data_IF_513291359105
#
_entry.id   IF_513291359105
#
_cell.length_a   1.000
_cell.length_b   1.000
_cell.length_c   1.000
_cell.angle_alpha   90.00
_cell.angle_beta   90.00
_cell.angle_gamma   90.00
#
_symmetry.space_group_name_H-M   'P 1'
#
loop_
_entity.id
_entity.type
_entity.pdbx_description
1 polymer ?
#
# COMPACT_ATOMS: atom_id res chain seq x y z
N UNK A 1 -1.00 -1.27 5.25
CA UNK A 1 -1.62 0.10 5.61
C UNK A 1 -3.25 -0.12 5.26
N UNK A 2 -3.89 0.29 6.41
CA UNK A 2 -5.49 1.44 6.19
C UNK A 2 -5.62 2.46 5.92
N UNK A 3 -6.20 3.57 5.10
CA UNK A 3 -6.92 4.50 5.54
C UNK A 3 -7.25 4.84 6.56
N UNK A 4 -7.35 5.75 7.53
CA UNK A 4 -7.69 6.55 8.58
C UNK A 4 -8.87 6.34 8.73
N UNK A 5 -9.96 6.57 9.87
CA UNK A 5 -11.12 6.63 10.16
C UNK A 5 -11.65 7.55 9.79
N UNK A 6 -13.28 7.83 9.58
CA UNK A 6 -13.78 8.67 8.63
C UNK A 6 -13.82 10.23 9.27
N UNK A 7 -13.52 10.16 10.48
CA UNK A 7 -13.36 11.34 11.05
C UNK A 7 -11.83 12.17 10.58
N UNK A 8 -11.10 11.19 10.12
CA UNK A 8 -9.39 12.03 9.92
C UNK A 8 -8.82 11.49 8.15
N UNK A 9 -9.81 10.73 7.97
CA UNK A 9 -9.12 10.43 6.23
C UNK A 9 -9.14 11.40 5.35
N UNK A 10 -8.05 11.52 4.91
CA UNK A 10 -7.78 12.79 4.29
C UNK A 10 -7.11 12.19 2.68
N UNK A 11 -7.41 12.59 1.42
CA UNK A 11 -7.16 12.37 0.60
C UNK A 11 -7.28 13.23 -0.74
N UNK A 12 -6.09 13.92 -1.22
CA UNK A 12 -5.93 15.25 -1.56
C UNK A 12 -7.23 15.11 -2.57
N UNK A 13 -7.59 16.20 -3.88
CA UNK A 13 -8.45 16.35 -4.69
C UNK A 13 -9.95 16.37 -3.82
N UNK A 14 -11.32 16.29 -4.57
CA UNK A 14 -12.74 15.93 -4.26
C UNK A 14 -13.21 14.61 -3.25
N UNK A 15 -13.42 15.15 -2.01
CA UNK A 15 -13.35 13.96 -1.28
C UNK A 15 -15.12 13.71 -0.72
N UNK A 16 -16.10 13.76 -1.36
CA UNK A 16 -17.39 13.73 -0.65
C UNK A 16 -17.37 12.82 0.61
N UNK A 17 -18.75 13.54 1.75
CA UNK A 17 -18.71 13.14 2.98
C UNK A 17 -19.42 11.36 2.44
N UNK A 18 -19.64 11.00 2.09
CA UNK A 18 -20.12 9.31 1.74
C UNK A 18 -18.58 8.65 0.76
N UNK A 19 -18.07 9.25 0.42
CA UNK A 19 -16.83 8.37 -0.25
C UNK A 19 -15.47 8.03 0.96
N UNK A 20 -15.49 9.35 2.04
CA UNK A 20 -15.42 9.63 2.85
C UNK A 20 -15.50 8.08 4.22
N UNK A 21 -16.74 8.12 4.41
CA UNK A 21 -17.35 6.67 5.00
C UNK A 21 -17.44 5.69 3.86
N UNK A 22 -17.28 5.45 2.69
CA UNK A 22 -17.29 4.26 2.46
C UNK A 22 -15.40 4.23 2.42
N UNK A 23 -14.45 4.89 2.42
CA UNK A 23 -12.94 4.76 1.92
C UNK A 23 -12.29 4.31 3.49
N UNK A 24 -13.46 5.22 5.05
CA UNK A 24 -12.53 4.76 6.17
C UNK A 24 -11.83 3.31 6.29
N UNK A 25 -10.66 3.07 6.65
CA UNK A 25 -10.34 2.04 7.27
C UNK A 25 -10.66 1.29 6.68
N UNK A 26 -10.53 1.16 5.40
CA UNK A 26 -10.19 0.42 3.64
C UNK A 26 -8.82 -0.05 4.06
N UNK A 27 -8.27 -1.29 3.30
CA UNK A 27 -6.81 -1.41 2.87
C UNK A 27 -6.40 -1.01 1.69
N UNK A 28 -5.58 0.28 1.71
CA UNK A 28 -4.91 0.67 0.33
C UNK A 28 -3.61 0.01 0.20
N UNK A 29 -2.72 -0.72 0.83
CA UNK A 29 -2.06 -1.63 0.65
C UNK A 29 -1.71 -2.62 1.50
N UNK A 30 -1.61 -4.14 1.14
CA UNK A 30 -1.66 -4.90 1.85
C UNK A 30 -0.25 -5.84 1.41
N UNK A 31 0.55 -6.95 2.26
CA UNK A 31 1.27 -7.56 1.88
C UNK A 31 0.78 -9.08 2.39
N UNK A 32 1.34 -10.07 1.30
CA UNK A 32 0.54 -11.44 2.14
C UNK A 32 1.95 -12.21 1.41
N UNK A 33 2.54 -13.12 2.02
CA UNK A 33 3.45 -14.39 2.13
C UNK A 33 3.11 -15.26 1.17
N UNK A 34 3.74 -15.69 0.04
CA UNK A 34 3.06 -16.58 -0.80
C UNK A 34 4.10 -17.42 -0.97
N UNK A 35 4.92 -18.37 -0.55
CA UNK A 35 5.96 -19.64 -0.38
C UNK A 35 7.34 -18.97 -0.19
N UNK A 36 8.32 -18.93 -0.93
CA UNK A 36 9.31 -17.96 -0.33
C UNK A 36 9.33 -16.46 -0.84
N UNK A 37 7.89 -16.33 -1.51
CA UNK A 37 7.76 -14.77 -2.02
C UNK A 37 7.00 -14.50 -1.42
N UNK A 38 6.47 -12.40 -2.02
CA UNK A 38 5.65 -12.18 -1.09
C UNK A 38 4.51 -11.10 -2.17
N UNK A 39 3.14 -11.19 -2.21
CA UNK A 39 3.04 -10.28 -3.08
C UNK A 39 2.36 -9.00 -2.34
N UNK A 40 2.88 -8.15 -2.73
CA UNK A 40 2.56 -6.72 -2.33
C UNK A 40 1.80 -6.15 -2.83
N UNK A 41 0.69 -5.60 -2.41
CA UNK A 41 -0.48 -4.96 -3.45
C UNK A 41 -1.41 -3.75 -2.95
N UNK A 42 -1.04 -2.79 -3.84
CA UNK A 42 -1.53 -1.58 -3.84
C UNK A 42 -3.12 -1.13 -4.66
N UNK A 43 -3.87 -0.55 -3.77
CA UNK A 43 -5.41 -0.36 -4.46
C UNK A 43 -5.59 0.99 -5.41
N UNK A 44 -4.53 1.50 -5.58
CA UNK A 44 -4.13 2.31 -6.86
C UNK A 44 -2.98 2.36 -7.56
N UNK A 45 -2.59 3.30 -8.07
CA UNK A 45 -1.04 3.18 -8.66
C UNK A 45 -0.30 4.13 -7.92
N UNK A 46 0.41 3.71 -7.31
CA UNK A 46 1.77 4.17 -6.18
C UNK A 46 2.71 5.60 -6.63
N UNK A 47 2.42 5.68 -8.05
CA UNK A 47 3.11 6.98 -8.62
C UNK A 47 2.23 7.41 -9.43
N UNK A 48 1.31 7.64 -9.55
CA UNK A 48 0.33 8.54 -10.50
C UNK A 48 1.03 9.84 -10.76
N UNK A 49 1.47 10.25 -11.75
CA UNK A 49 2.25 11.65 -12.21
C UNK A 49 3.13 12.04 -11.24
N UNK A 50 3.50 11.28 -10.07
CA UNK A 50 4.65 11.87 -9.03
C UNK A 50 3.59 12.66 -7.95
N UNK A 51 2.26 12.36 -7.90
CA UNK A 51 1.29 13.73 -7.29
C UNK A 51 1.53 13.17 -5.68
N UNK A 52 1.83 11.89 -5.21
CA UNK A 52 1.98 11.68 -3.88
C UNK A 52 3.21 10.86 -3.06
N UNK A 53 3.93 11.70 -2.53
CA UNK A 53 5.42 11.83 -2.49
C UNK A 53 5.29 10.30 -0.98
N UNK A 54 4.29 10.09 -0.17
CA UNK A 54 4.17 9.24 0.39
C UNK A 54 3.71 7.83 -0.24
N UNK A 55 3.05 7.77 -1.51
CA UNK A 55 2.68 6.33 -1.79
C UNK A 55 3.94 6.14 -2.72
N UNK A 56 4.33 7.17 -3.17
CA UNK A 56 5.86 6.87 -4.00
C UNK A 56 7.09 6.13 -3.27
N UNK A 57 7.39 6.75 -2.05
CA UNK A 57 8.18 6.36 -0.82
C UNK A 57 7.91 4.65 -0.69
N UNK A 58 6.30 4.30 -0.75
CA UNK A 58 6.08 2.67 0.15
C UNK A 58 6.50 2.01 -0.90
N UNK A 59 5.95 2.56 -2.23
CA UNK A 59 6.60 1.44 -3.75
C UNK A 59 7.95 1.23 -3.78
N UNK A 60 8.50 2.39 -3.47
CA UNK A 60 10.16 2.26 -3.74
C UNK A 60 10.52 1.04 -2.49
N UNK A 61 10.36 1.02 -1.54
CA UNK A 61 10.19 0.26 -0.38
C UNK A 61 10.22 -0.95 -0.62
N UNK A 62 8.98 -1.21 -1.73
CA UNK A 62 8.34 -2.45 -1.62
C UNK A 62 9.84 -2.99 -2.81
N UNK A 63 9.95 -2.36 -3.77
CA UNK A 63 10.45 -2.67 -4.67
C UNK A 63 12.28 -3.02 -4.23
N UNK A 64 12.60 -2.62 -3.54
CA UNK A 64 14.20 -2.10 -3.00
C UNK A 64 14.21 -3.18 -1.80
N UNK A 65 13.31 -3.13 -0.69
CA UNK A 65 13.50 -4.06 0.16
C UNK A 65 12.82 -5.28 0.32
N UNK A 66 11.33 -5.05 -0.65
CA UNK A 66 10.65 -6.53 -0.76
C UNK A 66 11.45 -8.05 -0.71
N UNK A 67 12.12 -8.17 -1.60
CA UNK A 67 12.86 -9.25 -1.56
C UNK A 67 13.69 -9.70 -0.40
N UNK A 68 14.39 -8.96 0.59
CA UNK A 68 14.96 -8.87 1.55
C UNK A 68 14.22 -9.36 3.00
N UNK A 69 13.09 -8.55 3.48
CA UNK A 69 12.58 -8.18 4.50
C UNK A 69 10.77 -9.06 4.77
N UNK A 70 10.61 -9.29 3.70
CA UNK A 70 9.56 -10.47 3.57
C UNK A 70 9.56 -11.63 2.72
N UNK A 71 10.13 -11.22 1.99
CA UNK A 71 10.24 -12.70 1.48
C UNK A 71 11.62 -13.84 1.87
N UNK A 72 11.79 -14.97 1.90
CA UNK A 72 12.67 -15.44 2.17
C UNK A 72 13.04 -16.53 0.89
N UNK A 73 14.45 -16.84 1.10
CA UNK A 73 14.92 -17.41 0.33
C UNK A 73 15.10 -18.79 -0.13
N UNK A 74 14.46 -19.61 -0.91
CA UNK A 74 13.87 -21.12 -1.15
C UNK A 74 15.26 -21.85 -0.43
N UNK A 75 15.27 -22.37 0.89
CA UNK A 75 16.30 -23.49 1.52
C UNK A 75 16.93 -24.29 0.35
N UNK A 76 18.17 -24.07 -0.34
CA UNK A 76 18.95 -25.11 -0.86
C UNK A 76 18.91 -26.16 -0.22
N UNK A 77 17.87 -27.20 -0.18
CA UNK A 77 18.72 -28.62 -0.50
C UNK A 77 19.93 -29.20 -0.56
#
# INVERSE_FOLDING_TARGET
MRLAPSADVRLSGLLWPEARARLADSAYLTVERRGFGQVILFAAQPGFRGFHRGTNRLFLNAVVYGPGLGAQPAKLR
#
